data_IF_847030458973
#
_entry.id   IF_847030458973
#
_cell.length_a   1.000
_cell.length_b   1.000
_cell.length_c   1.000
_cell.angle_alpha   90.00
_cell.angle_beta   90.00
_cell.angle_gamma   90.00
#
_symmetry.space_group_name_H-M   'P 1'
#
loop_
_entity.id
_entity.type
_entity.pdbx_description
1 polymer ?
#
# COMPACT_ATOMS: atom_id res chain seq x y z
N UNK A 1 26.88 12.73 8.56
CA UNK A 1 26.21 12.15 9.10
C UNK A 1 26.20 10.82 9.16
N UNK A 2 27.15 9.85 10.11
CA UNK A 2 26.95 8.61 10.09
C UNK A 2 25.73 8.41 11.39
N UNK A 3 25.03 7.67 9.76
CA UNK A 3 23.31 6.90 10.31
C UNK A 3 24.00 5.61 11.14
N UNK A 4 23.38 5.82 12.41
CA UNK A 4 23.77 4.70 13.03
C UNK A 4 22.63 3.71 13.19
N UNK A 5 22.81 3.33 12.24
CA UNK A 5 21.34 2.48 11.43
C UNK A 5 21.26 1.07 12.39
N UNK A 6 22.23 0.77 13.03
CA UNK A 6 22.15 -0.75 13.85
C UNK A 6 21.15 0.00 15.45
N UNK A 7 21.70 1.15 15.74
CA UNK A 7 21.06 1.74 16.78
C UNK A 7 19.18 2.06 16.86
N UNK A 8 18.96 1.81 15.70
CA UNK A 8 17.49 1.86 14.65
C UNK A 8 17.23 0.65 14.67
N UNK A 9 17.50 -0.21 14.22
CA UNK A 9 17.26 -1.72 14.12
C UNK A 9 17.07 -2.19 15.68
N UNK A 10 17.94 -1.86 16.79
CA UNK A 10 17.67 -2.48 18.23
C UNK A 10 17.07 -1.90 19.00
N UNK A 11 16.36 -0.39 18.45
CA UNK A 11 15.24 0.06 19.03
C UNK A 11 14.00 0.01 18.32
N UNK A 12 13.27 -1.27 18.05
CA UNK A 12 12.18 -1.37 17.11
C UNK A 12 10.75 -1.02 18.09
N UNK A 13 11.27 -1.76 18.96
CA UNK A 13 9.45 -1.46 20.05
C UNK A 13 10.02 0.42 20.41
N UNK A 14 10.83 1.32 20.76
CA UNK A 14 10.99 2.51 20.87
C UNK A 14 10.41 3.41 19.32
N UNK A 15 11.05 2.94 18.68
CA UNK A 15 10.35 3.54 16.82
C UNK A 15 8.73 2.99 16.82
N UNK A 16 7.93 1.77 17.11
CA UNK A 16 6.83 1.53 17.20
C UNK A 16 5.69 2.87 18.18
N UNK A 17 6.86 2.79 19.57
CA UNK A 17 5.88 3.74 20.57
C UNK A 17 6.05 5.32 19.38
N UNK A 18 7.09 5.93 18.75
CA UNK A 18 7.02 6.83 18.26
C UNK A 18 6.65 6.86 17.29
N UNK A 19 5.84 6.01 16.37
CA UNK A 19 5.47 5.91 15.18
C UNK A 19 3.67 6.01 15.95
N UNK A 20 3.55 5.46 16.50
CA UNK A 20 2.38 5.18 17.04
C UNK A 20 1.90 6.76 17.76
N UNK A 21 2.69 7.27 17.94
CA UNK A 21 2.42 8.62 18.78
C UNK A 21 2.14 9.93 17.85
N UNK A 22 2.92 9.81 16.35
CA UNK A 22 2.81 10.06 15.50
C UNK A 22 1.46 9.85 14.91
N UNK A 23 1.63 8.88 14.90
CA UNK A 23 -0.04 8.20 13.87
C UNK A 23 -1.15 8.66 14.57
N UNK A 24 -1.54 8.98 15.91
CA UNK A 24 -2.24 9.32 16.72
C UNK A 24 -2.39 11.17 16.78
N UNK A 25 -1.42 11.85 16.70
CA UNK A 25 -1.27 13.07 16.99
C UNK A 25 -2.34 13.29 15.03
N UNK A 26 -1.77 12.42 14.27
CA UNK A 26 -2.55 12.97 12.74
C UNK A 26 -3.60 12.54 13.18
N UNK A 27 -4.22 11.69 13.73
CA UNK A 27 -5.57 11.06 13.85
C UNK A 27 -6.52 12.68 14.27
N UNK A 28 -5.55 12.98 15.51
CA UNK A 28 -6.20 14.45 15.89
C UNK A 28 -6.54 15.64 14.91
N UNK A 29 -5.29 15.89 13.99
CA UNK A 29 -5.49 16.54 12.86
C UNK A 29 -6.77 16.25 11.90
N UNK A 30 -6.74 14.89 11.70
CA UNK A 30 -7.97 14.19 10.89
C UNK A 30 -9.63 14.94 11.44
N UNK A 31 -9.41 14.57 12.55
CA UNK A 31 -10.90 14.70 13.36
C UNK A 31 -10.84 16.49 13.70
N UNK A 32 -10.14 17.48 13.58
CA UNK A 32 -10.26 18.36 13.29
C UNK A 32 -10.59 19.50 12.09
N UNK A 33 -9.95 18.54 11.17
CA UNK A 33 -10.71 18.92 9.47
C UNK A 33 -11.96 18.26 9.48
N UNK A 34 -12.23 17.01 10.13
CA UNK A 34 -13.96 16.67 9.85
C UNK A 34 -14.61 17.91 11.05
N UNK A 35 -14.59 18.21 11.87
CA UNK A 35 -15.00 18.85 12.78
C UNK A 35 -15.46 20.08 11.64
N UNK A 36 -14.50 20.88 11.36
CA UNK A 36 -14.45 22.13 10.54
C UNK A 36 -15.47 22.36 9.66
N UNK A 37 -15.34 20.95 8.46
CA UNK A 37 -16.31 20.98 7.63
C UNK A 37 -17.83 21.15 7.95
N UNK A 38 -17.97 20.23 9.27
CA UNK A 38 -19.08 19.92 9.88
C UNK A 38 -19.67 21.44 10.34
N UNK A 39 -18.79 22.14 11.24
CA UNK A 39 -19.00 23.40 11.61
C UNK A 39 -19.73 24.16 10.49
N UNK A 40 -18.60 24.18 8.94
CA UNK A 40 -18.92 25.27 7.71
C UNK A 40 -20.62 24.58 7.05
N UNK A 41 -21.28 23.41 7.93
CA UNK A 41 -22.53 22.97 7.33
C UNK A 41 -22.23 21.84 6.12
N UNK A 42 -20.79 21.82 5.63
CA UNK A 42 -20.87 21.33 4.12
C UNK A 42 -20.87 19.83 4.12
N UNK A 43 -20.41 19.17 5.54
CA UNK A 43 -20.54 17.49 5.09
C UNK A 43 -21.49 17.00 4.64
N UNK A 44 -22.79 17.59 4.00
CA UNK A 44 -23.72 16.64 2.84
C UNK A 44 -23.21 16.73 1.62
N UNK A 45 -22.30 17.91 1.34
CA UNK A 45 -21.72 18.34 -0.29
C UNK A 45 -20.17 17.45 0.05
N UNK A 46 -19.88 16.70 0.82
CA UNK A 46 -18.15 16.68 0.91
C UNK A 46 -18.51 15.23 1.27
N UNK A 47 -17.18 14.39 0.49
CA UNK A 47 -16.38 13.48 0.72
C UNK A 47 -14.92 13.68 1.28
N UNK A 48 -14.73 13.11 2.38
CA UNK A 48 -13.08 13.29 2.91
C UNK A 48 -12.85 12.17 2.80
N UNK A 49 -11.58 12.04 2.23
CA UNK A 49 -10.40 10.70 2.02
C UNK A 49 -9.17 10.83 3.09
N UNK A 50 -9.29 9.91 3.94
CA UNK A 50 -7.80 9.63 4.40
C UNK A 50 -7.29 8.25 3.85
N UNK A 51 -6.41 8.65 2.86
CA UNK A 51 -5.10 7.53 2.74
C UNK A 51 -3.85 7.85 3.33
N UNK A 52 -3.39 6.41 3.21
CA UNK A 52 -1.91 6.52 3.02
C UNK A 52 -1.06 6.29 1.88
N UNK A 53 -0.03 6.85 1.46
CA UNK A 53 0.75 6.78 -0.03
C UNK A 53 1.53 5.30 0.17
N UNK A 54 2.32 5.66 1.48
CA UNK A 54 2.78 4.27 1.71
C UNK A 54 2.88 3.75 3.23
N UNK A 55 3.48 2.75 3.46
CA UNK A 55 3.91 2.21 4.69
C UNK A 55 5.01 3.06 5.56
N UNK A 56 5.69 2.31 6.52
CA UNK A 56 7.04 2.52 7.07
C UNK A 56 7.61 1.47 8.12
N UNK A 57 8.80 1.30 7.38
CA UNK A 57 9.50 0.30 8.46
C UNK A 57 10.16 1.26 9.19
N UNK A 58 9.95 0.38 10.54
CA UNK A 58 10.43 1.21 12.01
C UNK A 58 11.70 0.04 12.55
N UNK A 59 12.68 -1.18 11.66
CA UNK A 59 13.33 -1.61 12.17
C UNK A 59 13.34 -3.24 11.89
N UNK A 60 12.22 -3.36 11.41
CA UNK A 60 11.51 -4.95 11.10
C UNK A 60 12.76 -5.50 10.13
N UNK A 61 13.21 -4.91 9.16
CA UNK A 61 14.38 -5.71 8.26
C UNK A 61 15.72 -4.64 8.18
N UNK A 62 16.56 -4.87 8.65
CA UNK A 62 18.21 -4.29 8.31
C UNK A 62 17.77 -4.24 6.76
N UNK A 63 18.95 -3.09 6.39
CA UNK A 63 19.02 -2.29 5.19
C UNK A 63 17.51 -1.23 5.03
N UNK A 64 16.08 -1.73 5.69
CA UNK A 64 15.22 -0.85 5.48
C UNK A 64 14.77 0.53 6.42
N UNK A 65 15.16 1.55 6.34
CA UNK A 65 14.23 2.67 7.66
C UNK A 65 13.54 3.29 7.08
N UNK A 66 12.02 3.66 7.47
CA UNK A 66 11.19 4.46 6.93
C UNK A 66 10.42 4.12 6.32
N UNK A 67 11.57 4.31 5.51
CA UNK A 67 9.89 4.28 3.71
C UNK A 67 11.26 4.04 2.60
N UNK A 68 10.28 3.47 1.90
CA UNK A 68 10.86 3.56 0.37
C UNK A 68 12.04 2.70 -0.59
N UNK A 69 12.84 1.96 0.15
CA UNK A 69 13.35 1.06 -0.83
C UNK A 69 13.28 -0.14 -0.71
N UNK A 70 12.22 -0.90 0.14
CA UNK A 70 11.75 -2.37 -0.47
C UNK A 70 10.36 -2.32 -0.76
N UNK A 71 10.04 -3.38 -1.20
CA UNK A 71 8.29 -3.95 -1.50
C UNK A 71 8.16 -4.46 -0.33
N UNK A 72 8.47 -4.70 0.74
CA UNK A 72 7.79 -5.58 2.12
C UNK A 72 6.49 -5.05 2.46
N UNK A 73 5.50 -6.00 3.26
CA UNK A 73 4.67 -5.58 3.79
C UNK A 73 4.29 -3.99 4.53
N UNK A 74 5.50 -3.85 5.23
CA UNK A 74 5.68 -2.57 6.01
C UNK A 74 5.73 -1.42 5.29
N UNK A 75 6.42 -1.64 3.90
CA UNK A 75 6.41 -0.01 3.53
C UNK A 75 5.33 -0.12 2.23
N UNK A 76 4.40 -1.52 1.66
CA UNK A 76 3.80 -1.35 0.85
C UNK A 76 2.35 -1.16 0.89
N UNK A 77 1.97 -1.95 2.31
CA UNK A 77 0.54 -1.53 2.91
C UNK A 77 -0.27 -0.59 3.16
N UNK A 78 -1.09 -0.22 2.52
CA UNK A 78 -2.09 1.01 2.77
C UNK A 78 -3.11 0.64 3.07
N UNK A 79 -3.83 2.08 3.61
CA UNK A 79 -5.25 2.18 3.84
C UNK A 79 -5.70 3.38 2.95
N UNK A 80 -7.43 2.92 2.94
CA UNK A 80 -8.20 4.13 2.92
C UNK A 80 -9.47 4.54 3.58
N UNK A 81 -9.52 5.30 4.08
CA UNK A 81 -10.96 5.71 4.83
C UNK A 81 -11.78 6.68 3.74
N UNK A 82 -13.10 6.42 3.64
CA UNK A 82 -13.32 7.09 2.90
C UNK A 82 -15.20 7.72 4.01
N UNK A 83 -15.31 8.79 4.18
CA UNK A 83 -16.12 9.39 4.95
C UNK A 83 -17.11 10.54 4.09
N UNK A 84 -18.49 10.19 4.52
CA UNK A 84 -19.54 11.30 3.38
C UNK A 84 -20.80 10.80 3.98
N UNK A 85 -21.94 11.77 3.73
CA UNK A 85 -23.15 11.28 4.19
C UNK A 85 -23.69 10.32 3.06
N UNK A 86 -23.23 9.82 1.83
CA UNK A 86 -23.93 8.74 1.12
C UNK A 86 -23.03 7.65 1.57
N UNK A 87 -21.84 7.64 2.18
CA UNK A 87 -20.88 6.77 2.17
C UNK A 87 -21.12 5.03 3.34
N UNK A 88 -21.65 4.24 3.15
CA UNK A 88 -21.72 3.24 4.27
C UNK A 88 -20.85 3.39 5.60
N UNK A 89 -21.77 3.60 6.62
CA UNK A 89 -20.70 3.49 8.01
C UNK A 89 -20.41 2.08 8.52
N UNK A 90 -19.36 2.13 9.30
CA UNK A 90 -18.88 1.17 10.28
C UNK A 90 -18.54 -0.31 9.03
N UNK A 91 -17.79 -0.34 7.53
CA UNK A 91 -17.62 -1.21 7.15
C UNK A 91 -16.04 -1.15 7.21
N UNK A 92 -15.52 -2.45 7.00
CA UNK A 92 -13.89 -2.41 7.02
C UNK A 92 -13.93 -4.11 5.75
N UNK A 93 -13.13 -3.25 4.86
CA UNK A 93 -12.72 -4.37 2.90
C UNK A 93 -11.22 -4.48 3.57
N UNK A 94 -10.88 -6.16 3.63
CA UNK A 94 -9.43 -6.34 3.39
C UNK A 94 -9.55 -6.99 1.49
N UNK A 95 -10.13 -7.16 1.01
CA UNK A 95 -9.92 -7.50 -0.37
C UNK A 95 -9.15 -6.96 -0.89
N UNK A 96 -7.95 -7.48 -1.84
CA UNK A 96 -6.66 -7.13 -2.18
C UNK A 96 -6.86 -5.64 -3.28
N UNK A 97 -6.61 -4.25 -3.27
CA UNK A 97 -6.91 -3.01 -3.37
C UNK A 97 -5.68 -2.78 -4.06
N UNK A 98 -5.60 -2.25 -4.75
CA UNK A 98 -4.45 -1.04 -5.37
C UNK A 98 -4.64 0.45 -5.19
N UNK A 99 -3.63 1.26 -4.73
CA UNK A 99 -3.94 3.11 -4.67
C UNK A 99 -4.15 3.55 -6.09
N UNK A 100 -3.86 2.91 -7.17
CA UNK A 100 -4.69 3.32 -8.34
C UNK A 100 -6.18 3.19 -8.32
N UNK A 101 -6.69 2.53 -7.34
CA UNK A 101 -8.28 2.70 -7.82
C UNK A 101 -8.95 3.34 -7.05
N UNK A 102 -8.23 4.70 -6.15
CA UNK A 102 -8.35 5.88 -5.81
C UNK A 102 -9.44 7.09 -6.82
N UNK A 103 -8.64 6.63 -7.74
CA UNK A 103 -8.81 7.76 -8.90
C UNK A 103 -9.87 7.73 -9.55
N UNK A 104 -10.39 6.65 -10.10
CA UNK A 104 -11.36 5.86 -10.77
C UNK A 104 -12.59 6.12 -9.43
N UNK A 105 -12.58 5.65 -8.33
CA UNK A 105 -13.25 6.19 -7.30
C UNK A 105 -13.65 7.76 -7.21
N UNK A 106 -12.75 8.21 -6.99
CA UNK A 106 -13.24 9.74 -6.84
C UNK A 106 -13.66 10.20 -7.91
N UNK A 107 -13.31 10.23 -9.54
CA UNK A 107 -14.62 10.36 -10.47
C UNK A 107 -15.40 10.26 -10.18
N UNK A 108 -16.14 8.63 -10.00
CA UNK A 108 -17.19 8.32 -10.15
C UNK A 108 -18.16 9.25 -8.51
N UNK A 109 -17.48 9.40 -7.76
CA UNK A 109 -18.31 9.81 -6.19
C UNK A 109 -18.61 10.89 -6.73
N UNK A 110 -17.53 11.82 -7.74
CA UNK A 110 -18.15 13.43 -7.63
C UNK A 110 -18.95 13.10 -9.14
N UNK A 111 -19.51 12.57 -9.52
CA UNK A 111 -20.45 12.19 -11.02
C UNK A 111 -19.66 12.47 -12.11
N UNK A 112 -17.92 13.04 -12.13
CA UNK A 112 -17.42 13.06 -13.58
C UNK A 112 -16.83 12.02 -14.56
N UNK A 113 -17.41 12.02 -15.48
CA UNK A 113 -17.31 11.09 -16.37
C UNK A 113 -15.49 11.44 -16.87
N UNK A 114 -15.49 9.87 -16.93
CA UNK A 114 -13.98 9.56 -17.72
C UNK A 114 -14.43 8.72 -18.68
N UNK A 115 -13.35 9.02 -19.96
CA UNK A 115 -13.41 8.24 -21.33
C UNK A 115 -12.23 7.62 -21.37
N UNK A 116 -11.71 7.95 -20.14
CA UNK A 116 -9.87 6.89 -20.59
C UNK A 116 -10.03 5.51 -20.07
N UNK A 117 -9.94 4.66 -20.67
CA UNK A 117 -8.80 3.46 -19.72
C UNK A 117 -8.62 4.10 -18.64
N UNK A 118 -8.46 3.35 -16.96
CA UNK A 118 -8.31 3.52 -16.07
C UNK A 118 -7.51 1.78 -15.58
N UNK A 119 -6.04 2.17 -14.90
CA UNK A 119 -5.73 0.68 -14.22
C UNK A 119 -6.77 0.37 -13.23
N UNK A 120 -6.56 1.38 -12.66
CA UNK A 120 -7.91 0.94 -11.07
C UNK A 120 -9.17 0.40 -11.34
N UNK A 121 -9.26 0.04 -10.08
CA UNK A 121 -11.02 -0.59 -9.71
C UNK A 121 -11.94 0.60 -9.19
N UNK A 122 -13.01 0.72 -9.73
CA UNK A 122 -13.94 2.08 -9.06
C UNK A 122 -14.52 1.15 -7.96
N UNK A 123 -14.68 1.66 -6.77
CA UNK A 123 -14.92 1.27 -5.56
C UNK A 123 -16.46 1.75 -5.37
N UNK A 124 -16.76 2.97 -6.17
CA UNK A 124 -18.11 3.63 -5.43
C UNK A 124 -19.25 2.47 -5.33
N UNK A 125 -20.02 1.36 -6.23
CA UNK A 125 -20.90 0.99 -5.84
C UNK A 125 -20.80 0.13 -4.48
N UNK A 126 -19.22 -0.43 -3.96
CA UNK A 126 -19.40 -0.84 -2.85
C UNK A 126 -19.50 -0.02 -1.49
N UNK A 127 -18.64 1.37 -1.98
CA UNK A 127 -19.07 2.91 -0.57
C UNK A 127 -20.20 2.81 -0.22
N UNK A 128 -20.80 3.13 -1.71
CA UNK A 128 -22.69 3.11 -1.40
C UNK A 128 -23.40 2.39 -0.97
N UNK A 129 -23.15 0.96 -0.83
CA UNK A 129 -23.56 0.00 -0.53
C UNK A 129 -24.66 -0.60 -1.44
N UNK A 130 -24.50 -0.02 -2.77
CA UNK A 130 -25.10 -0.68 -3.89
C UNK A 130 -24.89 -2.14 -4.55
N UNK A 131 -23.72 -2.44 -4.02
CA UNK A 131 -23.27 -3.64 -4.43
C UNK A 131 -22.59 -4.36 -2.96
N UNK A 132 -22.87 -6.05 -3.46
CA UNK A 132 -22.06 -7.04 -2.26
C UNK A 132 -20.67 -7.11 -2.20
N UNK A 133 -20.32 -7.17 -3.90
CA UNK A 133 -19.13 -8.10 -4.07
C UNK A 133 -18.20 -6.53 -4.45
N UNK A 134 -17.08 -6.92 -3.09
CA UNK A 134 -15.91 -5.31 -3.52
C UNK A 134 -15.11 -6.35 -4.80
N UNK A 135 -15.26 -5.09 -5.48
CA UNK A 135 -13.85 -5.42 -6.52
C UNK A 135 -13.00 -5.56 -6.32
N UNK A 136 -12.18 -6.77 -6.73
CA UNK A 136 -10.56 -6.69 -5.65
C UNK A 136 -9.98 -7.23 -7.22
N UNK A 137 -8.33 -7.14 -7.41
CA UNK A 137 -7.41 -7.37 -8.02
C UNK A 137 -6.87 -8.52 -7.59
N UNK A 138 -6.73 -9.30 -8.79
CA UNK A 138 -6.35 -10.81 -8.88
C UNK A 138 -4.57 -10.67 -8.67
N UNK A 139 -4.16 -9.42 -8.92
CA UNK A 139 -2.91 -8.95 -8.75
C UNK A 139 -2.80 -7.59 -8.45
N UNK A 140 -2.02 -7.57 -7.64
CA UNK A 140 -0.95 -5.85 -7.51
C UNK A 140 0.18 -5.63 -7.73
N UNK A 141 0.68 -4.14 -8.38
CA UNK A 141 2.30 -4.64 -8.16
C UNK A 141 3.09 -3.06 -7.76
N UNK A 142 4.38 -3.10 -7.23
CA UNK A 142 4.81 -1.76 -6.69
C UNK A 142 6.05 -2.11 -7.42
N UNK A 143 6.62 -0.83 -7.45
CA UNK A 143 8.21 -0.95 -8.09
C UNK A 143 8.58 0.39 -7.19
N UNK A 144 10.05 0.15 -6.64
CA UNK A 144 10.61 0.85 -6.41
C UNK A 144 12.43 1.03 -6.80
N UNK A 145 13.00 2.41 -7.00
CA UNK A 145 14.29 2.51 -7.03
C UNK A 145 15.93 2.28 -5.96
N UNK A 146 15.22 1.59 -4.83
CA UNK A 146 15.74 1.67 -3.62
C UNK A 146 16.91 1.60 -3.01
N UNK A 147 18.08 0.14 -4.35
CA UNK A 147 19.08 -0.17 -4.04
C UNK A 147 20.43 0.25 -4.15
N UNK A 148 20.28 1.47 -4.09
CA UNK A 148 21.37 1.95 -4.53
C UNK A 148 22.11 3.36 -3.38
N UNK A 149 21.54 3.33 -2.52
CA UNK A 149 21.37 3.70 -0.78
C UNK A 149 20.48 5.35 -1.25
N UNK A 150 20.87 5.66 -0.05
CA UNK A 150 19.72 6.89 0.10
C UNK A 150 19.85 7.75 -0.63
N UNK A 151 20.42 8.61 -1.86
CA UNK A 151 20.99 9.23 -2.84
C UNK A 151 21.97 9.50 -3.44
N UNK A 152 21.53 9.77 -4.86
CA UNK A 152 20.33 9.64 -5.53
C UNK A 152 19.64 8.22 -5.38
N UNK A 153 18.52 8.19 -5.41
CA UNK A 153 17.30 7.22 -5.93
C UNK A 153 17.98 6.94 -7.65
N UNK A 154 17.97 5.16 -7.90
CA UNK A 154 18.44 5.53 -9.33
C UNK A 154 17.21 5.74 -9.88
N UNK A 155 17.51 6.48 -11.20
CA UNK A 155 16.99 6.78 -12.10
C UNK A 155 15.74 5.82 -13.47
N UNK A 156 16.09 4.48 -12.85
CA UNK A 156 14.86 3.37 -12.85
C UNK A 156 14.89 2.71 -11.91
N UNK A 157 13.30 2.09 -11.78
CA UNK A 157 13.24 1.80 -11.07
C UNK A 157 14.02 -0.11 -11.25
N UNK A 158 14.60 -0.70 -9.71
CA UNK A 158 14.96 -1.73 -9.86
C UNK A 158 14.82 -3.07 -8.52
N UNK A 159 13.30 -3.10 -8.32
CA UNK A 159 13.37 -3.69 -7.79
C UNK A 159 11.43 -3.63 -7.65
N UNK A 160 10.82 -4.59 -8.32
CA UNK A 160 9.82 -5.20 -8.28
C UNK A 160 8.96 -5.71 -7.91
N UNK A 161 7.82 -5.61 -7.49
CA UNK A 161 6.80 -6.64 -6.89
C UNK A 161 5.31 -6.75 -7.07
N UNK A 162 5.07 -8.28 -7.42
CA UNK A 162 3.47 -8.66 -7.82
C UNK A 162 3.28 -8.88 -6.51
N UNK A 163 1.71 -8.90 -5.75
CA UNK A 163 0.70 -9.29 -4.62
C UNK A 163 -0.24 -10.05 -5.01
N UNK A 164 -0.71 -11.26 -5.04
CA UNK A 164 -1.80 -11.57 -4.66
C UNK A 164 -2.28 -11.67 -3.07
N UNK A 165 -3.62 -12.32 -3.28
CA UNK A 165 -4.07 -12.34 -1.83
C UNK A 165 -3.23 -12.99 -0.66
N UNK A 166 -2.63 -14.19 -1.58
CA UNK A 166 -1.78 -14.94 -0.66
C UNK A 166 -0.45 -14.99 -1.13
N UNK A 167 -0.20 -15.03 -1.85
CA UNK A 167 1.32 -14.96 -2.28
C UNK A 167 1.77 -13.62 -2.83
N UNK A 168 3.19 -13.38 -2.32
CA UNK A 168 3.86 -12.02 -2.57
C UNK A 168 5.50 -12.80 -3.52
N UNK A 169 5.43 -12.01 -5.14
CA UNK A 169 7.10 -12.25 -4.93
C UNK A 169 7.61 -10.98 -5.41
N UNK A 170 9.14 -10.80 -4.79
CA UNK A 170 9.49 -9.61 -5.05
C UNK A 170 11.11 -9.97 -6.28
N UNK A 171 11.48 -8.75 -7.30
CA UNK A 171 12.82 -8.93 -7.91
C UNK A 171 13.18 -8.15 -7.82
N UNK A 172 14.45 -8.47 -7.81
CA UNK A 172 15.79 -7.07 -6.99
C UNK A 172 16.04 -7.76 -8.91
N UNK A 173 16.11 -6.72 -9.37
CA UNK A 173 16.43 -6.44 -11.12
C UNK A 173 18.26 -6.75 -10.99
N UNK A 174 18.85 -5.84 -10.52
CA UNK A 174 20.11 -5.98 -10.31
C UNK A 174 20.94 -6.68 -9.47
N UNK A 175 20.30 -7.35 -8.96
CA UNK A 175 21.20 -8.81 -8.16
C UNK A 175 20.56 -10.03 -9.29
N UNK A 176 19.83 -9.69 -9.64
CA UNK A 176 18.56 -10.80 -10.27
C UNK A 176 18.47 -11.69 -9.14
N UNK A 177 17.56 -11.22 -8.21
CA UNK A 177 17.19 -12.22 -7.08
C UNK A 177 16.17 -12.18 -6.50
N UNK A 178 15.34 -12.82 -6.61
CA UNK A 178 14.13 -13.10 -6.00
C UNK A 178 13.34 -14.01 -4.70
N UNK A 179 12.21 -13.16 -4.31
CA UNK A 179 11.70 -13.65 -3.01
C UNK A 179 10.35 -13.66 -3.34
N UNK A 180 10.25 -15.19 -2.75
CA UNK A 180 8.63 -15.67 -2.98
C UNK A 180 8.13 -15.79 -1.41
N UNK A 181 6.96 -15.01 -0.89
CA UNK A 181 6.56 -15.75 0.35
C UNK A 181 4.90 -15.73 0.03
N UNK A 182 4.82 -16.43 0.88
CA UNK A 182 2.78 -17.11 1.22
C UNK A 182 2.56 -16.14 2.75
N UNK A 183 2.13 -15.36 2.34
CA UNK A 183 1.38 -13.66 3.06
C UNK A 183 0.60 -14.46 3.95
N UNK A 184 -0.40 -15.94 4.44
CA UNK A 184 -1.17 -16.26 4.81
C UNK A 184 -0.71 -17.04 6.01
N UNK A 185 0.66 -17.74 5.57
CA UNK A 185 1.34 -17.91 6.88
C UNK A 185 2.44 -17.70 7.05
N UNK A 186 2.73 -16.66 6.53
CA UNK A 186 3.81 -15.61 7.03
C UNK A 186 3.81 -14.53 6.49
N UNK A 187 3.15 -13.61 7.04
CA UNK A 187 2.84 -12.55 6.89
C UNK A 187 3.77 -11.01 7.13
N UNK A 188 5.02 -11.42 7.90
CA UNK A 188 6.14 -10.94 8.17
C UNK A 188 7.31 -11.35 6.99
N UNK A 189 6.77 -11.72 6.63
CA UNK A 189 8.10 -12.55 4.73
C UNK A 189 8.78 -12.98 5.79
N UNK A 190 9.23 -13.99 6.30
CA UNK A 190 10.50 -14.46 7.06
C UNK A 190 11.22 -15.44 5.97
N UNK A 191 10.88 -16.20 5.62
CA UNK A 191 10.91 -17.44 4.91
C UNK A 191 10.73 -17.05 3.10
N UNK A 192 11.97 -17.08 2.70
CA UNK A 192 11.39 -17.52 1.28
C UNK A 192 11.79 -18.72 0.74
N UNK A 193 10.54 -18.78 -0.09
CA UNK A 193 10.28 -19.70 -0.89
C UNK A 193 10.36 -20.14 -2.44
N UNK A 194 10.88 -19.12 -2.97
CA UNK A 194 11.33 -18.83 -4.27
C UNK A 194 12.90 -20.20 -4.72
N UNK A 195 12.11 -20.98 -5.73
CA UNK A 195 13.01 -22.11 -5.99
C UNK A 195 12.59 -23.07 -5.42
N UNK A 196 11.04 -23.14 -4.26
CA UNK A 196 10.87 -24.32 -3.79
C UNK A 196 9.77 -25.27 -4.70
N UNK A 197 9.46 -24.98 -5.78
CA UNK A 197 9.01 -25.37 -7.01
C UNK A 197 6.89 -25.37 -6.66
N UNK A 198 7.00 -24.48 -5.99
CA UNK A 198 5.67 -24.18 -5.52
C UNK A 198 5.28 -23.81 -7.19
N UNK A 199 3.82 -24.02 -7.63
CA UNK A 199 3.10 -23.71 -9.08
C UNK A 199 2.76 -22.19 -9.62
N UNK A 200 2.62 -21.75 -8.61
CA UNK A 200 2.37 -20.01 -8.33
C UNK A 200 3.79 -19.02 -8.67
N UNK A 201 4.79 -19.61 -8.59
CA UNK A 201 5.97 -19.10 -8.55
C UNK A 201 6.09 -19.11 -9.82
N UNK A 202 6.01 -19.65 -11.06
CA UNK A 202 6.13 -19.12 -12.45
C UNK A 202 5.14 -18.00 -12.94
N UNK A 203 3.95 -18.22 -12.47
CA UNK A 203 2.87 -17.52 -12.47
C UNK A 203 2.82 -16.13 -12.51
N UNK A 204 3.68 -15.77 -10.67
CA UNK A 204 3.36 -14.63 -10.72
C UNK A 204 4.83 -14.22 -11.36
N UNK A 205 5.91 -14.82 -12.20
CA UNK A 205 7.37 -14.52 -12.74
C UNK A 205 6.10 -13.93 -13.68
N UNK A 206 5.77 -14.63 -14.99
CA UNK A 206 4.92 -14.18 -15.44
C UNK A 206 4.70 -13.01 -15.82
N UNK A 207 3.55 -13.09 -14.97
CA UNK A 207 2.87 -11.75 -15.07
C UNK A 207 3.81 -10.63 -14.35
N UNK A 208 4.69 -10.97 -13.41
CA UNK A 208 5.50 -9.34 -13.22
C UNK A 208 6.78 -8.77 -14.29
N UNK A 209 7.02 -10.41 -15.37
CA UNK A 209 7.87 -10.02 -16.08
C UNK A 209 6.88 -8.95 -17.46
N UNK A 210 5.55 -9.85 -17.02
CA UNK A 210 4.66 -8.49 -18.35
C UNK A 210 4.00 -7.26 -17.94
N UNK A 211 4.41 -7.33 -16.95
CA UNK A 211 4.42 -5.43 -16.03
C UNK A 211 5.53 -5.29 -16.22
N UNK A 212 6.89 -5.28 -16.10
CA UNK A 212 8.01 -4.82 -15.85
C UNK A 212 8.53 -4.09 -17.91
N UNK A 213 7.42 -4.97 -18.69
CA UNK A 213 7.84 -4.28 -20.19
C UNK A 213 7.33 -2.75 -20.55
#
# INVERSE_FOLDING_TARGET
>A
FEWDDKAFYEKKTQNLKIYDTAFQKTGRYAKKIFESVKELGKLDNTIIIFFSDHGTGIGERFGERTYGIFTFEETIRTFYLFLGQKIIKNKFFSNLQSSVDIFPTILDLCGIKNNRELPGKNLTPILLGKNSSVPEHKYTFSETGGLQGPFPSPKKHNVFCIKSTKYKLIFYKDANEKLLFDLMNDPNEIKNLYGTGLEIEKELEEKLLEYMK
#
